data_IF_874639779238
#
_entry.id   IF_874639779238
#
_cell.length_a   1.000
_cell.length_b   1.000
_cell.length_c   1.000
_cell.angle_alpha   90.00
_cell.angle_beta   90.00
_cell.angle_gamma   90.00
#
_symmetry.space_group_name_H-M   'P 1'
#
loop_
_entity.id
_entity.type
_entity.pdbx_description
1 polymer ?
#
# COMPACT_ATOMS: atom_id res chain seq x y z
N UNK A 1 32.78 8.28 -22.35
CA UNK A 1 33.48 8.42 -20.90
C UNK A 1 32.86 8.54 -19.72
N UNK A 2 32.09 9.74 -19.82
CA UNK A 2 30.70 9.91 -18.98
C UNK A 2 29.84 8.60 -18.02
N UNK A 3 29.51 8.39 -19.19
CA UNK A 3 28.62 6.60 -19.04
C UNK A 3 29.45 5.52 -18.26
N UNK A 4 30.60 5.05 -18.39
CA UNK A 4 31.10 4.36 -17.51
C UNK A 4 31.51 4.62 -15.99
N UNK A 5 31.17 6.34 -15.76
CA UNK A 5 31.56 7.16 -14.24
C UNK A 5 30.63 7.09 -13.82
N UNK A 6 28.99 6.90 -14.38
CA UNK A 6 27.81 6.73 -13.75
C UNK A 6 27.50 5.35 -13.71
N UNK A 7 27.97 4.19 -14.13
CA UNK A 7 27.60 3.00 -14.14
C UNK A 7 28.62 2.45 -12.71
N UNK A 8 29.88 2.90 -12.41
CA UNK A 8 30.44 2.62 -11.62
C UNK A 8 30.22 3.43 -9.83
N UNK A 9 29.37 4.86 -10.05
CA UNK A 9 29.11 5.27 -9.19
C UNK A 9 27.62 4.62 -8.64
N UNK A 10 26.98 3.63 -9.31
CA UNK A 10 25.65 2.88 -9.44
C UNK A 10 25.77 2.03 -8.55
N UNK A 11 27.09 1.10 -9.54
CA UNK A 11 27.61 -0.06 -8.31
C UNK A 11 28.46 0.05 -7.48
N UNK A 12 29.11 1.47 -6.85
CA UNK A 12 29.41 1.62 -5.56
C UNK A 12 28.53 1.88 -4.76
N UNK A 13 27.67 2.47 -5.20
CA UNK A 13 26.52 3.31 -4.36
C UNK A 13 25.78 1.75 -3.91
N UNK A 14 25.55 0.47 -4.25
CA UNK A 14 24.82 -0.24 -4.14
C UNK A 14 25.80 -1.17 -3.24
N UNK A 15 26.43 -1.40 -3.54
CA UNK A 15 28.33 -2.19 -2.94
C UNK A 15 28.25 -1.71 -1.42
N UNK A 16 28.45 0.00 -1.51
CA UNK A 16 28.12 0.31 0.02
C UNK A 16 27.17 0.43 0.94
N UNK A 17 25.89 0.14 0.13
CA UNK A 17 24.33 -0.55 0.80
C UNK A 17 24.59 -2.12 1.52
N UNK A 18 25.63 -2.40 1.26
CA UNK A 18 26.01 -4.65 1.45
C UNK A 18 26.56 -4.44 2.27
N UNK A 19 27.41 -3.22 2.97
CA UNK A 19 28.77 -3.09 3.62
C UNK A 19 28.47 -2.80 5.17
N UNK A 20 27.14 -2.67 5.58
CA UNK A 20 27.06 -1.86 6.92
C UNK A 20 26.85 -3.62 7.65
N UNK A 21 28.17 -3.67 8.29
CA UNK A 21 28.39 -4.72 9.11
C UNK A 21 27.39 -4.74 10.47
N UNK A 22 26.41 -6.17 10.56
CA UNK A 22 25.76 -6.47 11.72
C UNK A 22 26.74 -6.14 12.75
N UNK A 23 26.78 -5.40 13.62
CA UNK A 23 27.48 -5.84 14.55
C UNK A 23 26.27 -6.16 15.10
N UNK A 24 25.98 -7.66 15.88
CA UNK A 24 25.29 -8.13 16.95
C UNK A 24 25.46 -6.97 18.27
N UNK A 25 25.24 -6.65 18.27
CA UNK A 25 24.72 -5.93 19.82
C UNK A 25 23.07 -6.61 20.57
N UNK A 26 23.90 -7.15 21.76
CA UNK A 26 22.67 -7.53 22.27
C UNK A 26 21.49 -6.09 22.53
N UNK A 27 20.93 -6.70 21.68
CA UNK A 27 19.67 -5.34 21.39
C UNK A 27 18.56 -6.56 21.93
N UNK A 28 18.20 -6.54 23.15
CA UNK A 28 16.88 -6.70 23.63
C UNK A 28 16.14 -5.36 22.50
N UNK A 29 15.72 -5.75 21.52
CA UNK A 29 14.89 -4.70 20.49
C UNK A 29 13.79 -4.90 20.71
N UNK A 30 13.06 -3.97 21.47
CA UNK A 30 11.76 -4.12 21.66
C UNK A 30 11.40 -3.78 19.95
N UNK A 31 10.53 -5.25 19.81
CA UNK A 31 9.65 -5.02 18.84
C UNK A 31 9.06 -4.41 19.40
N UNK A 32 8.36 -3.10 18.63
CA UNK A 32 7.60 -2.29 18.48
C UNK A 32 6.94 -2.12 17.04
N UNK A 33 6.11 -3.10 16.73
CA UNK A 33 5.04 -2.50 15.20
C UNK A 33 4.29 -1.73 15.44
N UNK A 34 3.83 -0.45 14.70
CA UNK A 34 3.21 0.13 14.37
C UNK A 34 1.46 -0.73 14.66
N UNK A 35 0.49 -0.29 15.45
CA UNK A 35 -0.54 -0.67 16.29
C UNK A 35 -1.99 0.00 14.92
N UNK A 36 -2.37 -0.47 14.07
CA UNK A 36 -3.91 -0.30 13.35
C UNK A 36 -4.96 -1.07 13.01
N UNK A 37 -6.11 -1.06 13.43
CA UNK A 37 -7.25 -1.97 12.76
C UNK A 37 -7.23 -1.72 11.51
N UNK A 38 -7.97 -2.47 10.44
CA UNK A 38 -8.16 -2.67 9.04
C UNK A 38 -7.37 -2.87 8.76
N UNK A 39 -6.68 -3.94 8.72
CA UNK A 39 -5.21 -4.33 8.24
C UNK A 39 -5.00 -4.51 6.25
N UNK A 40 -6.45 -4.86 5.93
CA UNK A 40 -6.61 -4.71 4.16
C UNK A 40 -6.45 -3.73 3.72
N UNK A 41 -6.65 -2.49 4.25
CA UNK A 41 -5.96 -1.20 3.79
C UNK A 41 -4.74 -1.48 3.43
N UNK A 42 -3.97 -1.41 4.37
CA UNK A 42 -2.47 -1.65 4.02
C UNK A 42 -1.32 -3.18 2.93
N UNK A 43 -2.58 -3.55 2.50
CA UNK A 43 -2.40 -4.49 1.38
C UNK A 43 -2.13 -4.25 -0.04
N UNK A 44 -1.06 -3.74 -0.72
CA UNK A 44 -1.37 -3.93 -2.43
C UNK A 44 -1.94 -4.09 -3.01
N UNK A 45 -3.12 -4.05 -3.49
CA UNK A 45 -4.17 -4.70 -4.33
C UNK A 45 -3.68 -5.38 -5.66
N UNK A 46 -2.83 -4.29 -5.99
CA UNK A 46 -2.89 -4.93 -8.32
C UNK A 46 -1.72 -5.44 -8.52
N UNK A 47 -1.65 -6.18 -9.59
CA UNK A 47 -0.16 -6.87 -9.49
C UNK A 47 0.62 -6.54 -10.14
N UNK A 48 0.78 -5.26 -10.92
CA UNK A 48 1.76 -4.02 -11.08
C UNK A 48 2.23 -3.76 -9.98
N UNK A 49 1.69 -2.70 -9.00
CA UNK A 49 2.76 -2.22 -8.08
C UNK A 49 3.13 -3.00 -7.08
N UNK A 50 2.29 -4.59 -7.12
CA UNK A 50 2.91 -5.84 -6.31
C UNK A 50 3.77 -5.98 -6.88
N UNK A 51 4.25 -6.09 -8.37
CA UNK A 51 5.40 -6.66 -9.14
C UNK A 51 6.80 -5.89 -8.98
N UNK A 52 6.29 -4.22 -8.41
CA UNK A 52 7.20 -3.21 -8.31
C UNK A 52 7.68 -3.29 -7.15
N UNK A 53 7.63 -4.31 -5.69
CA UNK A 53 8.13 -3.98 -4.45
C UNK A 53 7.03 -2.89 -3.76
N UNK A 54 5.51 -3.03 -4.22
CA UNK A 54 4.32 -2.32 -3.43
C UNK A 54 4.88 -0.69 -3.70
N UNK A 55 4.73 -0.01 -4.83
CA UNK A 55 5.47 0.75 -5.50
C UNK A 55 4.56 1.37 -6.44
N UNK A 56 4.17 2.52 -6.25
CA UNK A 56 3.70 3.19 -6.90
C UNK A 56 2.54 4.93 -7.17
N UNK A 57 3.36 5.35 -5.93
CA UNK A 57 3.28 6.72 -5.77
C UNK A 57 2.68 8.16 -7.35
N UNK A 58 3.96 7.37 -7.38
CA UNK A 58 4.78 8.02 -8.81
C UNK A 58 4.88 7.09 -9.84
N UNK A 59 4.43 6.06 -10.25
CA UNK A 59 4.65 5.30 -11.31
C UNK A 59 3.35 5.88 -12.84
N UNK A 60 3.45 5.92 -13.59
CA UNK A 60 2.90 5.96 -14.57
C UNK A 60 1.15 6.02 -14.44
N UNK A 61 0.41 6.92 -15.28
CA UNK A 61 -0.93 6.40 -14.45
C UNK A 61 -1.72 5.42 -15.30
N UNK A 62 -2.29 4.22 -14.23
CA UNK A 62 -3.09 3.06 -14.60
C UNK A 62 -4.47 3.63 -14.07
N UNK A 63 -4.89 2.21 -14.16
CA UNK A 63 -6.43 1.66 -13.87
C UNK A 63 -6.75 1.78 -12.08
N UNK A 64 -5.68 1.35 -11.44
CA UNK A 64 -5.20 1.12 -9.83
C UNK A 64 -4.89 2.49 -9.10
N UNK A 65 -4.42 3.27 -9.86
CA UNK A 65 -3.85 4.51 -9.63
C UNK A 65 -5.15 5.08 -8.37
N UNK A 66 -5.79 4.18 -8.52
CA UNK A 66 -6.89 4.75 -7.11
C UNK A 66 -6.43 4.22 -5.66
N UNK A 67 -5.73 3.47 -5.09
CA UNK A 67 -5.20 2.84 -4.14
C UNK A 67 -3.69 3.62 -3.90
N UNK A 68 -3.00 4.00 -4.90
CA UNK A 68 -1.66 4.38 -5.02
C UNK A 68 -1.68 6.25 -4.61
N UNK A 69 -2.00 6.57 -6.13
CA UNK A 69 -2.26 7.94 -6.12
C UNK A 69 -3.37 8.31 -6.93
N UNK A 70 -4.69 8.68 -6.38
CA UNK A 70 -5.40 9.04 -7.65
C UNK A 70 -5.20 10.23 -8.16
N UNK A 71 -4.61 11.43 -7.50
CA UNK A 71 -4.44 12.59 -8.54
C UNK A 71 -3.50 12.25 -9.96
N UNK A 72 -3.45 10.99 -10.14
CA UNK A 72 -2.61 10.77 -11.71
C UNK A 72 -3.47 10.63 -12.51
N UNK A 73 -4.94 10.17 -12.09
CA UNK A 73 -5.80 9.99 -13.30
C UNK A 73 -6.03 10.97 -14.65
N UNK A 74 -6.42 12.17 -14.07
CA UNK A 74 -5.88 13.51 -15.32
C UNK A 74 -4.70 12.74 -16.39
N UNK A 75 -3.96 12.33 -16.30
CA UNK A 75 -2.74 12.05 -17.01
C UNK A 75 -2.68 10.58 -17.43
N UNK A 76 -4.11 10.08 -17.53
CA UNK A 76 -4.12 9.13 -18.16
C UNK A 76 -4.83 8.82 -19.93
N UNK A 77 -3.75 8.28 -20.81
CA UNK A 77 -4.14 8.57 -21.89
C UNK A 77 -5.59 8.24 -22.18
N UNK A 78 -6.18 6.82 -21.72
CA UNK A 78 -7.53 6.74 -21.93
C UNK A 78 -8.31 7.49 -21.20
N UNK A 79 -9.58 7.91 -21.42
CA UNK A 79 -10.78 8.25 -20.75
C UNK A 79 -11.74 7.59 -19.49
N UNK A 80 -11.80 6.11 -20.22
CA UNK A 80 -12.09 5.32 -18.91
C UNK A 80 -11.49 4.09 -18.63
N UNK A 81 -11.14 3.28 -17.61
CA UNK A 81 -10.61 2.12 -17.18
C UNK A 81 -11.55 1.59 -16.35
N UNK A 82 -11.84 0.52 -16.01
CA UNK A 82 -12.03 -0.68 -14.98
C UNK A 82 -10.94 -1.69 -14.89
N UNK A 83 -10.84 -2.32 -13.51
CA UNK A 83 -9.84 -3.22 -13.45
C UNK A 83 -10.37 -3.87 -11.75
N UNK A 84 -9.99 -5.61 -12.07
CA UNK A 84 -10.15 -6.24 -11.00
C UNK A 84 -9.43 -6.98 -11.22
N UNK A 85 -8.66 -6.92 -9.26
CA UNK A 85 -7.23 -7.53 -9.04
C UNK A 85 -7.94 -8.22 -7.54
N UNK A 86 -7.16 -9.58 -8.21
CA UNK A 86 -7.29 -10.50 -7.03
C UNK A 86 -5.97 -11.44 -6.32
N UNK A 87 -6.53 -11.40 -4.95
CA UNK A 87 -4.80 -11.52 -4.51
C UNK A 87 -5.34 -12.54 -3.18
N UNK A 88 -4.50 -14.03 -3.93
CA UNK A 88 -4.87 -15.10 -2.71
C UNK A 88 -4.03 -14.61 -1.35
N UNK A 89 -3.99 -14.33 0.00
CA UNK A 89 -3.19 -14.06 1.14
C UNK A 89 -2.74 -14.74 1.58
N UNK A 90 -1.62 -14.56 2.98
CA UNK A 90 -1.07 -15.54 3.18
C UNK A 90 -1.02 -17.41 2.96
N UNK A 91 -1.04 -17.62 2.11
CA UNK A 91 -1.40 -19.25 1.38
C UNK A 91 -0.72 -20.19 2.09
N UNK A 92 0.19 -19.80 2.38
CA UNK A 92 1.46 -20.38 3.57
C UNK A 92 0.79 -21.28 4.49
N UNK A 93 -0.08 -20.32 5.13
CA UNK A 93 -0.55 -20.59 6.58
C UNK A 93 -2.31 -20.47 6.44
N UNK A 94 -2.54 -20.05 5.55
CA UNK A 94 -4.35 -20.18 5.45
C UNK A 94 -4.73 -20.26 4.21
N UNK A 95 -5.53 -21.53 3.60
CA UNK A 95 -5.75 -21.19 2.49
C UNK A 95 -7.18 -20.48 1.73
N UNK A 96 -7.40 -19.96 2.79
CA UNK A 96 -8.73 -19.27 2.22
C UNK A 96 -8.81 -17.97 2.74
N UNK A 97 -8.25 -17.33 2.94
CA UNK A 97 -8.16 -15.55 2.72
C UNK A 97 -7.63 -15.33 1.52
N UNK A 98 -8.30 -13.90 1.25
CA UNK A 98 -8.21 -13.39 -0.09
C UNK A 98 -8.93 -11.73 -0.01
N UNK A 99 -8.01 -11.41 -1.04
CA UNK A 99 -7.97 -9.97 -1.22
C UNK A 99 -8.60 -9.75 -2.78
N UNK A 100 -9.93 -8.91 -2.71
CA UNK A 100 -10.84 -9.02 -3.96
C UNK A 100 -10.68 -7.32 -4.14
N UNK A 101 -10.18 -6.89 -5.54
CA UNK A 101 -10.10 -5.41 -5.57
C UNK A 101 -10.78 -4.81 -7.08
N UNK A 102 -11.69 -4.20 -6.93
CA UNK A 102 -12.03 -3.46 -8.15
C UNK A 102 -11.59 -2.17 -8.37
N UNK A 103 -11.63 -1.39 -9.25
CA UNK A 103 -11.19 -0.10 -9.46
C UNK A 103 -11.76 0.19 -10.60
N UNK A 104 -11.95 2.09 -10.90
CA UNK A 104 -12.63 2.11 -12.05
C UNK A 104 -11.96 3.74 -11.76
N UNK A 105 -11.94 4.55 -12.63
CA UNK A 105 -11.87 5.95 -13.44
C UNK A 105 -12.74 6.41 -14.64
N UNK A 106 -12.93 7.68 -14.75
CA UNK A 106 -13.05 8.54 -15.97
C UNK A 106 -13.20 9.77 -15.73
N UNK A 107 -12.69 10.11 -16.95
CA UNK A 107 -11.91 12.01 -17.50
C UNK A 107 -12.60 12.41 -17.90
N UNK A 108 -13.15 13.37 -17.12
CA UNK A 108 -14.45 14.34 -17.27
C UNK A 108 -13.38 15.88 -18.12
N UNK A 109 -13.87 15.63 -19.26
CA UNK A 109 -12.82 16.74 -20.35
C UNK A 109 -11.44 16.32 -20.27
N UNK A 110 -10.78 17.12 -20.16
CA UNK A 110 -9.01 17.11 -20.10
C UNK A 110 -8.35 17.38 -19.07
N UNK A 111 -8.95 18.01 -17.95
CA UNK A 111 -8.50 18.30 -16.96
C UNK A 111 -8.87 17.85 -15.62
N UNK A 112 -9.96 17.07 -15.64
CA UNK A 112 -10.58 16.10 -14.53
C UNK A 112 -10.71 14.96 -14.70
N UNK A 113 -10.51 13.87 -13.55
CA UNK A 113 -11.78 12.61 -13.29
C UNK A 113 -12.02 12.28 -12.24
N UNK A 114 -13.19 11.80 -12.17
CA UNK A 114 -13.68 10.59 -10.99
C UNK A 114 -13.33 9.12 -10.83
N UNK A 115 -12.69 8.94 -9.75
CA UNK A 115 -12.51 7.31 -9.76
C UNK A 115 -13.20 6.84 -8.45
N UNK A 116 -13.60 5.42 -8.69
CA UNK A 116 -13.72 4.74 -7.61
C UNK A 116 -13.28 3.89 -7.26
N UNK A 117 -13.14 2.94 -6.23
CA UNK A 117 -12.93 1.20 -5.80
C UNK A 117 -13.91 0.68 -4.54
N UNK A 118 -13.84 -0.33 -4.52
CA UNK A 118 -14.41 -1.18 -4.13
C UNK A 118 -13.20 -2.50 -3.58
N UNK A 119 -12.94 -2.17 -2.33
CA UNK A 119 -12.08 -3.71 -1.33
C UNK A 119 -12.91 -4.37 -0.59
N UNK A 120 -12.22 -5.87 -1.24
CA UNK A 120 -13.20 -6.82 -0.29
C UNK A 120 -12.16 -7.89 -0.03
N UNK A 121 -11.96 -7.96 1.94
CA UNK A 121 -10.87 -8.68 2.46
C UNK A 121 -11.54 -9.73 2.53
N UNK A 122 -11.25 -11.05 2.45
CA UNK A 122 -12.09 -12.97 3.23
C UNK A 122 -11.12 -12.87 4.20
N UNK A 123 -11.15 -12.91 5.53
CA UNK A 123 -9.99 -13.60 6.49
C UNK A 123 -10.19 -14.59 7.01
N UNK A 124 -11.06 -15.64 5.80
CA UNK A 124 -11.08 -17.28 5.93
C UNK A 124 -11.72 -17.68 7.29
N UNK A 125 -12.42 -19.32 7.36
CA UNK A 125 -12.93 -19.51 8.53
C UNK A 125 -12.44 -20.01 9.50
N UNK A 126 -13.26 -19.01 10.28
CA UNK A 126 -12.38 -18.69 12.35
C UNK A 126 -13.68 -19.99 12.96
N UNK A 127 -13.00 -21.38 13.26
CA UNK A 127 -14.02 -22.18 14.04
C UNK A 127 -13.60 -21.62 15.68
N UNK A 128 -15.18 -21.16 15.92
CA UNK A 128 -14.74 -20.50 17.83
C UNK A 128 -15.64 -21.54 18.54
N UNK A 129 -15.22 -22.14 19.46
CA UNK A 129 -15.80 -23.16 20.76
C UNK A 129 -15.64 -22.16 21.87
N UNK A 130 -17.17 -22.20 22.46
CA UNK A 130 -17.13 -21.63 23.73
C UNK A 130 -16.10 -22.22 24.94
N UNK A 131 -15.92 -21.18 25.87
CA UNK A 131 -15.17 -22.04 26.94
C UNK A 131 -16.04 -22.94 28.23
N UNK A 132 -15.87 -24.60 28.43
CA UNK A 132 -17.05 -25.15 28.61
C UNK A 132 -17.53 -26.25 28.04
N UNK A 133 -17.85 -25.37 26.46
CA UNK A 133 -19.22 -26.40 25.70
C UNK A 133 -18.15 -27.57 25.48
N UNK A 134 -19.51 -28.52 25.66
CA UNK A 134 -18.96 -30.34 25.32
C UNK A 134 -18.37 -30.26 23.65
N UNK A 135 -17.09 -31.01 23.21
CA UNK A 135 -16.69 -31.42 22.05
C UNK A 135 -17.69 -31.40 21.02
N UNK A 136 -17.32 -30.10 20.18
CA UNK A 136 -18.39 -30.64 19.03
C UNK A 136 -19.51 -28.91 18.50
N UNK A 137 -19.67 -28.28 19.84
CA UNK A 137 -20.78 -27.09 20.19
C UNK A 137 -19.51 -26.17 19.68
N UNK A 138 -18.99 -26.46 18.63
CA UNK A 138 -18.33 -24.91 18.01
C UNK A 138 -19.14 -23.92 16.81
N UNK A 139 -19.02 -22.56 16.35
CA UNK A 139 -19.68 -21.92 15.09
C UNK A 139 -18.77 -21.47 14.45
N UNK A 140 -18.91 -21.68 13.33
CA UNK A 140 -17.77 -21.32 12.05
C UNK A 140 -17.77 -19.81 11.37
N UNK A 141 -17.26 -18.79 11.74
CA UNK A 141 -17.26 -17.41 11.41
C UNK A 141 -16.82 -17.26 9.84
N UNK A 142 -16.75 -15.86 9.49
CA UNK A 142 -15.98 -15.53 8.50
C UNK A 142 -16.15 -14.33 8.60
N UNK A 143 -14.80 -13.66 9.23
CA UNK A 143 -14.47 -12.54 9.47
C UNK A 143 -14.08 -11.93 7.94
N UNK A 144 -14.66 -10.37 7.92
CA UNK A 144 -13.91 -9.59 6.64
C UNK A 144 -13.81 -8.18 6.92
N UNK A 145 -12.96 -7.24 5.88
CA UNK A 145 -13.02 -6.39 5.79
C UNK A 145 -13.71 -5.95 4.59
N UNK A 146 -14.16 -4.63 4.06
CA UNK A 146 -14.84 -4.27 3.26
C UNK A 146 -14.58 -2.81 3.14
N UNK A 147 -13.93 -2.32 1.83
CA UNK A 147 -14.05 -0.71 1.80
C UNK A 147 -14.86 -0.03 0.29
N UNK A 148 -15.47 1.24 0.45
CA UNK A 148 -15.63 1.73 -0.74
C UNK A 148 -15.06 3.37 -0.86
N UNK A 149 -14.48 3.91 -2.19
CA UNK A 149 -13.61 4.82 -1.53
C UNK A 149 -14.38 5.63 -3.44
N UNK A 150 -14.63 7.05 -3.61
CA UNK A 150 -14.73 7.62 -4.71
C UNK A 150 -13.57 8.96 -4.59
N UNK A 151 -12.94 9.44 -5.26
CA UNK A 151 -12.17 9.96 -5.47
C UNK A 151 -12.37 11.37 -6.87
N UNK A 152 -12.31 12.53 -6.95
CA UNK A 152 -12.06 13.53 -7.68
C UNK A 152 -10.55 14.28 -7.82
N UNK A 153 -9.98 14.22 -9.23
CA UNK A 153 -8.76 14.92 -9.56
C UNK A 153 -9.15 15.60 -10.30
N UNK A 154 -8.29 16.75 -10.21
CA UNK A 154 -8.20 17.89 -11.00
C UNK A 154 -6.79 18.22 -11.55
N UNK A 155 -6.60 18.21 -12.31
CA UNK A 155 -5.12 18.98 -13.31
C UNK A 155 -5.00 20.21 -13.24
N UNK A 156 -4.13 21.04 -11.88
CA UNK A 156 -3.99 22.45 -12.28
C UNK A 156 -3.05 23.14 -12.80
N UNK A 157 -2.22 22.75 -13.79
CA UNK A 157 -1.41 22.52 -14.45
C UNK A 157 -1.12 21.36 -15.55
N UNK A 158 -0.23 21.50 -16.86
CA UNK A 158 -0.23 20.65 -17.65
C UNK A 158 0.85 19.78 -16.56
N UNK A 159 1.50 19.60 -15.74
CA UNK A 159 2.45 19.02 -15.02
C UNK A 159 1.99 18.61 -13.58
N UNK A 160 0.99 19.27 -12.82
CA UNK A 160 0.34 19.25 -11.85
C UNK A 160 -0.74 18.69 -11.57
N UNK A 161 -1.50 17.93 -10.49
CA UNK A 161 -2.77 17.62 -10.13
C UNK A 161 -2.57 17.32 -8.73
N UNK A 162 -3.90 17.68 -8.24
CA UNK A 162 -3.98 17.12 -7.09
C UNK A 162 -5.67 16.00 -7.15
N UNK A 163 -5.79 15.32 -6.26
CA UNK A 163 -7.38 14.25 -5.64
C UNK A 163 -7.17 14.58 -4.50
N UNK A 164 -8.72 14.33 -3.96
CA UNK A 164 -9.38 14.28 -2.85
C UNK A 164 -10.06 13.07 -2.68
N UNK A 165 -10.11 12.19 -2.15
CA UNK A 165 -11.22 11.23 -1.72
C UNK A 165 -11.84 10.98 -0.79
N UNK A 166 -12.71 10.45 -0.45
CA UNK A 166 -13.98 9.76 0.85
C UNK A 166 -13.43 8.43 0.60
N UNK A 167 -13.65 7.59 1.68
CA UNK A 167 -13.68 6.03 1.77
C UNK A 167 -14.46 5.88 3.33
N UNK A 168 -15.76 5.17 2.99
CA UNK A 168 -15.71 4.63 4.12
C UNK A 168 -15.64 2.80 4.23
N UNK A 169 -15.36 2.56 5.48
CA UNK A 169 -14.44 1.48 5.57
C UNK A 169 -16.05 0.17 6.63
N UNK A 170 -15.54 -0.71 6.15
CA UNK A 170 -16.53 -1.36 7.39
C UNK A 170 -16.01 -2.85 7.88
N UNK A 171 -15.90 -3.09 9.30
CA UNK A 171 -14.93 -4.61 9.55
C UNK A 171 -15.80 -5.50 10.16
N UNK A 172 -15.98 -6.48 9.91
CA UNK A 172 -17.26 -7.68 10.92
C UNK A 172 -15.94 -8.77 11.76
N UNK A 173 -15.38 -8.50 12.42
CA UNK A 173 -14.50 -9.17 13.12
C UNK A 173 -15.53 -9.92 14.40
N UNK A 174 -16.71 -10.07 14.18
CA UNK A 174 -17.32 -10.97 14.99
C UNK A 174 -16.67 -12.22 15.46
N UNK A 175 -16.66 -12.72 16.63
CA UNK A 175 -16.30 -13.86 17.25
C UNK A 175 -17.72 -14.87 17.38
N UNK A 176 -18.25 -14.21 17.61
CA UNK A 176 -19.68 -14.72 17.93
C UNK A 176 -21.05 -14.25 17.18
N UNK A 177 -21.95 -14.04 17.20
CA UNK A 177 -23.20 -13.39 17.23
C UNK A 177 -23.82 -13.23 18.19
N UNK A 178 -23.51 -12.78 19.10
CA UNK A 178 -24.41 -12.43 20.18
C UNK A 178 -24.93 -10.83 19.89
N UNK A 179 -25.78 -10.43 20.66
CA UNK A 179 -26.70 -9.14 20.67
C UNK A 179 -25.52 -8.04 20.66
N UNK A 180 -24.57 -8.41 21.54
CA UNK A 180 -23.75 -7.16 22.19
C UNK A 180 -22.46 -7.17 21.02
N UNK A 181 -22.29 -8.19 20.11
CA UNK A 181 -21.05 -7.99 18.85
C UNK A 181 -21.40 -7.62 17.90
N UNK A 182 -21.66 -6.32 17.69
CA UNK A 182 -21.74 -5.60 15.94
C UNK A 182 -20.74 -5.09 15.09
N UNK A 183 -20.71 -5.42 13.73
CA UNK A 183 -19.85 -4.66 12.94
C UNK A 183 -19.35 -3.21 13.26
N UNK A 184 -17.96 -3.04 13.42
CA UNK A 184 -17.55 -1.98 13.01
C UNK A 184 -17.66 -0.90 11.64
N UNK A 185 -17.72 0.38 12.00
CA UNK A 185 -17.49 1.40 10.92
C UNK A 185 -16.46 2.55 10.86
N UNK A 186 -16.26 2.82 9.96
CA UNK A 186 -15.29 4.27 10.31
C UNK A 186 -15.27 5.18 8.82
N UNK A 187 -14.78 6.20 8.76
CA UNK A 187 -14.98 7.26 7.23
C UNK A 187 -13.38 7.41 7.40
N UNK A 188 -12.99 8.19 6.58
CA UNK A 188 -11.58 8.22 5.89
C UNK A 188 -11.66 9.49 4.65
N UNK A 189 -10.49 10.07 4.18
CA UNK A 189 -10.61 10.84 3.29
C UNK A 189 -8.98 10.79 3.13
N UNK A 190 -8.37 10.70 1.58
CA UNK A 190 -7.32 11.04 1.18
C UNK A 190 -7.20 12.41 0.78
N UNK A 191 -6.14 12.22 0.26
CA UNK A 191 -5.37 13.48 -0.36
C UNK A 191 -4.13 13.22 -0.90
N UNK A 192 -4.22 14.06 -2.27
CA UNK A 192 -3.32 13.04 -3.37
C UNK A 192 -2.78 14.53 -4.24
N UNK A 193 -1.22 14.33 -4.27
CA UNK A 193 -0.63 15.17 -5.46
C UNK A 193 0.42 14.19 -6.37
N UNK A 194 0.13 14.76 -7.61
CA UNK A 194 0.98 14.38 -8.89
C UNK A 194 1.63 15.31 -9.53
N UNK A 195 3.21 15.33 -10.12
CA UNK A 195 3.66 15.84 -10.62
C UNK A 195 4.06 14.78 -11.75
N UNK A 196 3.84 15.51 -12.95
CA UNK A 196 4.69 14.71 -13.95
C UNK A 196 5.69 15.68 -15.17
N UNK A 197 6.54 15.42 -15.23
CA UNK A 197 7.60 16.62 -16.14
C UNK A 197 8.83 15.58 -17.22
N UNK A 198 9.22 16.22 -18.20
CA UNK A 198 9.41 15.77 -18.91
C UNK A 198 11.12 16.61 -19.06
N UNK A 199 12.51 15.53 -18.84
CA UNK A 199 13.45 15.78 -18.51
C UNK A 199 14.77 15.28 -19.44
N UNK A 200 15.39 15.84 -19.82
CA UNK A 200 16.88 15.46 -20.97
C UNK A 200 17.94 15.02 -20.11
N UNK A 201 18.03 13.90 -19.93
CA UNK A 201 19.34 13.24 -19.47
C UNK A 201 19.99 12.25 -20.57
N UNK A 202 20.86 12.86 -20.69
CA UNK A 202 22.34 12.61 -22.33
C UNK A 202 21.06 13.52 -23.51
N UNK A 203 21.25 12.53 -24.72
CA UNK A 203 20.18 12.76 -25.39
C UNK A 203 18.70 12.18 -25.62
N UNK A 204 18.68 11.73 -24.58
CA UNK A 204 16.97 11.04 -24.21
C UNK A 204 15.95 11.78 -22.99
N UNK A 205 14.93 12.12 -23.54
CA UNK A 205 13.84 12.47 -23.01
C UNK A 205 12.77 11.35 -21.94
N UNK A 206 13.40 11.62 -20.98
CA UNK A 206 13.14 10.88 -19.73
C UNK A 206 11.88 11.67 -19.51
N UNK A 207 10.88 10.55 -18.93
CA UNK A 207 9.58 11.24 -17.82
C UNK A 207 9.73 11.21 -16.47
N UNK A 208 10.09 12.32 -15.76
CA UNK A 208 9.91 12.42 -14.31
C UNK A 208 9.22 12.79 -13.80
N UNK A 209 8.37 11.49 -12.79
CA UNK A 209 7.10 11.34 -11.93
C UNK A 209 7.73 11.81 -10.54
N UNK A 210 6.98 12.70 -9.60
CA UNK A 210 6.74 12.74 -7.92
C UNK A 210 5.69 12.23 -7.72
N UNK A 211 5.16 11.88 -6.61
CA UNK A 211 3.50 11.58 -6.29
C UNK A 211 3.70 11.73 -4.49
N UNK A 212 3.01 12.43 -3.95
CA UNK A 212 2.41 12.16 -2.48
C UNK A 212 1.09 11.89 -2.49
N UNK A 213 0.77 10.51 -1.74
CA UNK A 213 -0.60 10.63 -1.28
C UNK A 213 -0.26 10.43 0.04
N UNK A 214 -1.47 11.03 0.96
CA UNK A 214 -1.95 10.68 2.29
C UNK A 214 -3.53 10.34 2.62
N UNK A 215 -3.45 8.97 2.98
CA UNK A 215 -4.25 7.83 2.56
C UNK A 215 -4.60 7.72 4.11
N UNK A 216 -6.05 7.55 3.83
CA UNK A 216 -6.83 6.77 5.74
C UNK A 216 -6.72 7.88 6.24
N UNK A 217 -7.18 9.47 6.26
CA UNK A 217 -6.88 10.58 7.17
C UNK A 217 -8.59 9.96 7.67
N UNK A 218 -8.43 9.53 9.16
CA UNK A 218 -10.11 9.72 9.56
C UNK A 218 -10.17 9.47 11.26
N UNK A 219 -11.85 8.91 11.33
CA UNK A 219 -11.85 8.96 12.87
C UNK A 219 -11.27 7.20 13.06
N UNK A 220 -11.25 6.99 14.56
CA UNK A 220 -10.68 5.95 14.91
C UNK A 220 -12.10 4.40 14.62
N UNK A 221 -11.82 3.40 14.62
CA UNK A 221 -12.94 2.30 14.70
C UNK A 221 -13.00 1.94 16.20
N UNK A 222 -14.55 1.53 16.61
CA UNK A 222 -14.56 1.21 17.61
C UNK A 222 -15.29 -0.36 17.31
N UNK A 223 -14.90 -1.42 17.95
CA UNK A 223 -15.34 -2.57 17.72
C UNK A 223 -16.08 -2.49 19.20
N UNK A 224 -17.02 -3.61 18.78
CA UNK A 224 -18.52 -4.26 20.27
C UNK A 224 -17.57 -4.41 21.38
N UNK A 225 -17.44 -4.21 22.25
CA UNK A 225 -16.69 -4.88 23.81
C UNK A 225 -15.27 -4.30 24.09
N UNK A 226 -15.18 -3.14 23.09
CA UNK A 226 -14.34 -1.96 23.41
C UNK A 226 -14.53 -0.81 23.93
N UNK A 227 -13.90 -0.25 24.91
CA UNK A 227 -13.92 1.03 25.10
C UNK A 227 -13.57 2.13 24.67
N UNK A 228 -12.43 1.73 23.99
CA UNK A 228 -11.72 2.64 22.99
C UNK A 228 -11.64 2.20 21.61
N UNK A 229 -11.51 3.07 20.74
CA UNK A 229 -11.56 3.19 19.33
C UNK A 229 -10.36 2.85 18.88
N UNK A 230 -9.94 1.79 17.72
CA UNK A 230 -8.49 1.96 17.20
C UNK A 230 -8.04 2.97 16.08
N UNK A 231 -6.69 3.09 16.12
CA UNK A 231 -6.28 3.92 14.56
C UNK A 231 -6.67 3.22 13.66
N UNK A 232 -7.30 3.76 12.70
CA UNK A 232 -7.20 3.59 10.92
C UNK A 232 -5.68 3.64 10.68
N UNK A 233 -5.20 2.56 9.54
CA UNK A 233 -4.03 2.99 9.21
C UNK A 233 -3.39 4.49 7.80
N UNK A 234 -3.57 5.00 8.52
CA UNK A 234 -3.40 6.35 7.85
C UNK A 234 -2.01 6.18 7.31
N UNK A 235 -1.72 6.76 6.11
CA UNK A 235 -0.34 6.39 5.25
C UNK A 235 0.12 7.59 4.77
N UNK A 236 1.50 8.48 4.81
CA UNK A 236 1.96 9.02 4.24
C UNK A 236 2.59 8.19 3.25
N UNK A 237 2.61 8.71 1.71
CA UNK A 237 3.67 7.89 0.76
C UNK A 237 4.07 8.98 -0.12
N UNK A 238 5.55 8.76 -0.34
CA UNK A 238 5.98 10.10 -0.78
C UNK A 238 6.58 8.92 -1.95
N UNK A 239 6.60 9.34 -3.52
CA UNK A 239 7.20 8.92 -4.73
C UNK A 239 7.78 9.12 -5.68
N UNK A 240 8.86 8.61 -6.51
CA UNK A 240 9.48 9.00 -7.07
C UNK A 240 9.69 7.68 -8.25
N UNK A 241 9.48 8.31 -9.80
CA UNK A 241 9.96 7.37 -10.66
C UNK A 241 10.35 8.53 -12.04
N UNK A 242 11.47 7.48 -12.65
CA UNK A 242 11.91 8.07 -13.81
C UNK A 242 11.76 6.82 -14.95
N UNK A 243 10.82 6.89 -15.98
CA UNK A 243 11.14 6.12 -17.20
C UNK A 243 12.08 6.77 -18.51
N UNK A 244 12.58 5.87 -19.08
CA UNK A 244 13.74 6.03 -19.72
C UNK A 244 13.89 5.21 -21.16
N UNK A 245 13.34 6.19 -21.99
CA UNK A 245 13.20 5.61 -23.43
C UNK A 245 14.62 5.26 -24.04
N UNK A 246 14.97 3.49 -24.02
CA UNK A 246 15.68 2.82 -24.89
C UNK A 246 15.88 2.92 -26.42
N UNK A 247 14.57 2.98 -26.79
CA UNK A 247 15.04 3.07 -28.25
C UNK A 247 13.24 2.90 -28.42
N UNK A 248 12.37 3.03 -29.99
CA UNK A 248 10.65 3.36 -29.89
C UNK A 248 10.25 1.67 -29.32
N UNK A 249 10.45 0.77 -28.94
CA UNK A 249 9.90 -0.08 -28.92
C UNK A 249 9.91 -0.52 -27.28
N UNK A 250 10.84 -0.17 -26.71
CA UNK A 250 12.36 -0.43 -25.26
C UNK A 250 12.17 1.13 -24.11
N UNK A 251 11.60 0.93 -23.41
CA UNK A 251 11.52 1.65 -22.34
C UNK A 251 11.87 0.66 -21.05
N UNK A 252 12.45 1.41 -19.81
CA UNK A 252 12.96 1.39 -18.34
C UNK A 252 12.37 2.34 -17.55
N UNK A 253 11.67 1.54 -16.92
CA UNK A 253 11.09 2.87 -15.39
C UNK A 253 12.03 2.54 -14.05
N UNK A 254 12.03 3.09 -13.36
CA UNK A 254 12.61 3.19 -11.82
C UNK A 254 11.81 3.95 -11.07
N UNK A 255 11.34 3.23 -10.08
CA UNK A 255 10.58 3.62 -8.95
C UNK A 255 11.08 3.62 -7.77
N UNK A 256 10.43 4.47 -6.62
CA UNK A 256 11.03 4.40 -5.44
C UNK A 256 9.60 5.00 -4.84
N UNK A 257 9.11 4.30 -3.59
CA UNK A 257 8.34 4.99 -2.34
C UNK A 257 8.88 4.80 -1.50
N UNK A 258 8.58 6.19 -0.64
CA UNK A 258 8.34 5.88 0.88
C UNK A 258 7.63 6.40 1.62
N UNK A 259 6.98 5.20 2.61
CA UNK A 259 5.77 5.17 2.93
C UNK A 259 5.95 5.20 4.96
N UNK A 260 5.28 6.02 5.60
CA UNK A 260 5.29 6.19 7.23
C UNK A 260 3.81 6.13 7.18
N UNK A 261 3.62 5.33 8.69
CA UNK A 261 2.01 4.96 8.92
C UNK A 261 1.89 6.37 9.72
N UNK A 262 0.96 6.95 9.38
CA UNK A 262 0.33 8.56 10.52
C UNK A 262 -0.10 8.40 12.14
N UNK A 263 0.65 6.64 12.13
CA UNK A 263 -0.45 6.31 13.70
C UNK A 263 0.69 6.06 14.81
N UNK A 264 -0.24 6.39 15.88
CA UNK A 264 0.75 7.35 17.35
C UNK A 264 1.36 5.79 17.80
N UNK A 265 2.37 5.83 18.17
CA UNK A 265 3.82 4.44 18.63
C UNK A 265 2.37 4.21 20.45
N UNK A 266 2.25 3.24 20.97
CA UNK A 266 1.83 2.89 21.75
C UNK A 266 2.73 3.13 23.03
N UNK A 267 2.72 4.05 24.12
CA UNK A 267 3.87 4.50 25.17
C UNK A 267 4.12 3.02 25.74
N UNK A 268 5.36 2.74 26.09
CA UNK A 268 5.99 1.75 26.90
C UNK A 268 6.01 1.89 28.01
N UNK A 269 5.64 1.06 29.19
CA UNK A 269 5.95 0.91 30.49
C UNK A 269 7.65 1.55 30.65
N UNK A 270 7.28 2.62 31.74
CA UNK A 270 8.67 2.88 31.96
C UNK A 270 9.48 2.11 32.89
N UNK A 271 10.94 2.62 33.41
CA UNK A 271 11.16 1.40 34.61
C UNK A 271 10.75 2.18 35.90
N UNK A 272 10.09 1.15 36.85
CA UNK A 272 9.52 1.14 37.89
C UNK A 272 8.60 2.12 37.87
N UNK A 273 7.70 1.58 36.94
CA UNK A 273 6.38 2.21 36.47
C UNK A 273 5.08 1.23 37.47
N UNK A 274 4.15 1.38 37.62
CA UNK A 274 3.51 0.21 38.28
C UNK A 274 2.21 -0.19 36.73
N UNK A 275 1.50 -1.32 36.84
CA UNK A 275 0.66 -1.50 35.85
C UNK A 275 -0.55 -0.63 35.53
N UNK A 276 -0.90 0.26 36.73
CA UNK A 276 -2.22 1.03 36.97
C UNK A 276 -1.41 2.04 36.68
N UNK A 277 -0.42 2.81 36.49
CA UNK A 277 0.55 4.21 36.22
C UNK A 277 0.10 4.10 35.06
N UNK A 278 0.58 2.97 34.40
CA UNK A 278 1.35 2.55 33.03
C UNK A 278 -0.03 2.60 31.94
N UNK A 279 -1.34 2.60 32.43
CA UNK A 279 -2.50 1.84 32.01
C UNK A 279 -2.95 3.42 31.95
N UNK A 280 -3.03 3.90 33.14
CA UNK A 280 -3.70 5.33 32.88
C UNK A 280 -2.90 6.55 31.85
N UNK A 281 -1.49 6.25 31.77
CA UNK A 281 -1.05 6.99 30.91
C UNK A 281 -1.03 6.29 29.98
N UNK A 282 -1.05 5.08 29.09
CA UNK A 282 -1.65 4.77 27.38
C UNK A 282 -2.81 5.46 27.36
N UNK A 283 -4.32 5.14 28.44
CA UNK A 283 -5.36 5.76 28.10
C UNK A 283 -4.93 7.42 27.67
N UNK A 284 -4.36 8.00 28.43
CA UNK A 284 -4.23 9.57 28.43
C UNK A 284 -3.33 9.84 26.94
N UNK A 285 -2.49 8.86 26.76
CA UNK A 285 -1.50 9.28 25.75
C UNK A 285 -2.16 8.80 24.30
N UNK A 286 -2.60 7.89 24.39
CA UNK A 286 -3.21 6.66 23.16
C UNK A 286 -4.60 6.64 23.12
N UNK A 287 -5.20 6.14 23.66
CA UNK A 287 -6.55 5.90 23.76
C UNK A 287 -7.52 6.92 23.64
N UNK A 288 -7.17 8.35 24.24
CA UNK A 288 -8.13 9.25 24.41
C UNK A 288 -7.98 10.34 23.24
N UNK A 289 -6.72 10.15 22.20
CA UNK A 289 -6.47 11.44 21.41
C UNK A 289 -6.89 10.54 20.03
N UNK A 290 -7.82 11.79 19.76
CA UNK A 290 -8.29 11.62 18.33
C UNK A 290 -7.35 11.03 17.08
N UNK A 291 -8.11 10.12 16.09
CA UNK A 291 -7.20 9.99 14.98
C UNK A 291 -6.43 10.88 13.86
N UNK A 292 -7.17 11.85 14.12
CA UNK A 292 -6.36 13.46 13.33
C UNK A 292 -5.26 14.06 14.01
N UNK A 293 -5.37 13.90 15.39
CA UNK A 293 -4.32 14.31 16.28
C UNK A 293 -3.60 13.59 16.68
N UNK A 294 -3.73 12.05 16.44
CA UNK A 294 -2.61 10.64 16.50
C UNK A 294 -1.82 11.02 15.35
N UNK A 295 -1.89 11.54 13.89
CA UNK A 295 -2.02 11.88 12.78
C UNK A 295 -0.43 12.61 12.94
N UNK A 296 -0.67 13.75 13.53
CA UNK A 296 0.98 14.54 13.69
C UNK A 296 1.33 13.81 14.98
N UNK A 297 1.00 13.43 16.23
CA UNK A 297 1.84 12.91 17.10
C UNK A 297 2.80 11.87 16.78
N UNK A 298 2.10 11.22 15.55
CA UNK A 298 3.01 9.97 15.02
C UNK A 298 4.27 10.44 14.36
N UNK A 299 4.92 11.89 14.41
CA UNK A 299 6.23 12.33 13.94
C UNK A 299 7.19 12.42 14.80
N UNK A 300 6.76 12.03 16.26
CA UNK A 300 8.08 12.76 17.14
C UNK A 300 7.15 11.76 18.65
N UNK A 301 6.74 10.14 18.65
CA UNK A 301 6.25 9.89 19.30
C UNK A 301 6.85 8.30 19.77
N UNK A 302 8.18 8.09 19.10
CA UNK A 302 8.44 6.99 18.68
C UNK A 302 9.54 7.08 20.54
N UNK A 303 9.36 6.09 21.28
CA UNK A 303 10.28 6.13 22.33
C UNK A 303 11.95 5.84 22.25
N UNK A 304 12.26 5.48 21.25
CA UNK A 304 13.73 5.63 20.99
C UNK A 304 14.16 6.93 20.41
N UNK A 305 13.45 7.85 19.94
CA UNK A 305 13.25 8.85 19.46
C UNK A 305 13.28 8.61 17.86
N UNK A 306 14.57 10.03 17.24
CA UNK A 306 14.08 9.97 15.91
C UNK A 306 15.24 9.03 15.04
N UNK A 307 15.99 8.49 15.96
CA UNK A 307 16.03 7.13 14.82
C UNK A 307 15.20 6.01 14.92
N UNK A 308 14.40 5.98 15.88
CA UNK A 308 13.22 4.83 15.56
C UNK A 308 12.16 5.59 14.79
N UNK A 309 12.09 6.49 14.58
CA UNK A 309 11.06 6.99 13.86
C UNK A 309 11.23 7.24 12.37
N UNK A 310 12.81 7.00 12.18
CA UNK A 310 13.31 6.33 10.41
C UNK A 310 13.37 5.18 10.47
N UNK A 311 13.05 4.29 11.30
CA UNK A 311 12.90 3.29 11.31
C UNK A 311 11.41 2.77 11.02
N UNK A 312 10.20 3.45 11.42
CA UNK A 312 9.40 3.53 10.81
C UNK A 312 8.84 3.29 9.34
N UNK A 313 9.76 4.36 8.55
CA UNK A 313 9.66 4.73 7.27
C UNK A 313 10.08 3.42 6.83
N UNK A 314 9.03 2.77 5.80
CA UNK A 314 8.87 1.21 4.87
C UNK A 314 9.55 2.19 3.12
N UNK A 315 9.97 1.22 2.43
CA UNK A 315 10.60 1.75 1.33
C UNK A 315 10.68 0.60 0.30
N UNK A 316 9.86 1.26 -0.70
CA UNK A 316 9.63 -0.55 -1.81
C UNK A 316 10.59 0.45 -3.34
N UNK A 317 11.23 -0.04 -3.84
CA UNK A 317 12.72 -0.07 -4.89
C UNK A 317 11.48 -0.49 -6.20
N UNK A 318 11.30 -0.68 -7.20
CA UNK A 318 10.95 -0.95 -8.69
C UNK A 318 11.60 -0.35 -9.82
N UNK A 319 11.38 -1.91 -10.50
CA UNK A 319 12.08 -1.49 -11.93
C UNK A 319 11.14 -2.43 -12.79
N UNK A 320 10.45 -1.60 -13.71
CA UNK A 320 10.05 -2.06 -15.06
C UNK A 320 10.61 -1.79 -16.62
N UNK A 321 10.53 -2.90 -17.17
CA UNK A 321 10.91 -2.95 -18.30
C UNK A 321 9.45 -3.38 -19.39
N UNK A 322 9.74 -2.43 -20.45
CA UNK A 322 8.26 -2.75 -21.19
C UNK A 322 8.88 -2.64 -22.58
N UNK A 323 8.83 -3.61 -23.08
CA UNK A 323 8.44 -4.24 -24.64
C UNK A 323 7.18 -3.67 -25.70
N UNK A 324 7.63 -2.85 -26.52
CA UNK A 324 6.82 -2.69 -27.64
C UNK A 324 4.98 -2.36 -26.89
N UNK A 325 4.94 -1.55 -26.24
CA UNK A 325 4.07 -1.39 -24.86
C UNK A 325 2.76 -2.52 -24.89
N UNK A 326 3.31 -3.69 -25.05
CA UNK A 326 2.67 -4.79 -24.56
C UNK A 326 3.14 -5.67 -23.42
N UNK A 327 4.49 -6.13 -23.70
CA UNK A 327 5.08 -6.76 -22.53
C UNK A 327 5.51 -5.80 -21.42
N UNK A 328 5.16 -6.49 -20.06
CA UNK A 328 5.96 -6.32 -19.14
C UNK A 328 6.65 -7.21 -18.10
N UNK A 329 8.08 -6.71 -18.17
CA UNK A 329 8.67 -7.38 -17.14
C UNK A 329 9.18 -6.54 -15.82
N UNK A 330 8.66 -7.13 -14.40
CA UNK A 330 8.84 -6.37 -13.35
C UNK A 330 9.53 -7.02 -12.14
N UNK A 331 10.69 -6.16 -11.46
CA UNK A 331 11.51 -6.43 -10.48
C UNK A 331 11.21 -5.74 -9.34
N UNK A 332 11.19 -5.61 -8.04
CA UNK A 332 11.19 -5.17 -6.99
C UNK A 332 11.34 -6.01 -5.36
N UNK A 333 12.18 -4.58 -4.62
CA UNK A 333 12.06 -5.16 -3.35
C UNK A 333 11.49 -4.20 -1.98
N UNK A 334 10.87 -4.59 -1.31
CA UNK A 334 9.86 -4.17 0.04
C UNK A 334 11.01 -3.93 1.46
N UNK A 335 11.07 -3.26 1.85
CA UNK A 335 12.31 -2.83 3.16
C UNK A 335 11.35 -2.37 4.36
N UNK A 336 11.04 -2.93 5.40
CA UNK A 336 10.84 -2.88 6.45
C UNK A 336 11.61 -3.04 7.64
N UNK A 337 11.51 -1.56 8.75
CA UNK A 337 12.49 -2.16 10.41
C UNK A 337 12.45 -3.28 10.59
N UNK A 338 13.29 -4.24 11.23
CA UNK A 338 12.60 -5.35 12.06
C UNK A 338 12.37 -4.90 13.44
N UNK A 339 12.44 -3.85 13.66
CA UNK A 339 11.59 -3.27 14.98
C UNK A 339 10.09 -3.23 15.02
N UNK A 340 9.81 -3.02 13.34
CA UNK A 340 8.49 -2.65 12.97
C UNK A 340 7.67 -3.29 12.43
N UNK A 341 7.97 -4.66 11.88
CA UNK A 341 7.23 -5.43 11.10
C UNK A 341 8.26 -6.30 10.75
N UNK A 342 9.63 -6.23 10.53
CA UNK A 342 10.14 -6.89 9.55
C UNK A 342 9.53 -7.66 8.12
N UNK A 343 8.99 -6.70 7.23
CA UNK A 343 8.54 -6.87 6.15
C UNK A 343 9.86 -6.75 4.87
N UNK A 344 10.48 -8.15 4.46
CA UNK A 344 11.46 -7.93 3.72
C UNK A 344 11.10 -8.55 2.66
N UNK A 345 11.10 -8.38 1.53
CA UNK A 345 10.94 -9.69 0.20
C UNK A 345 11.34 -8.87 -1.27
N UNK A 346 11.80 -9.62 -2.27
CA UNK A 346 11.76 -9.83 -3.43
C UNK A 346 10.63 -9.78 -4.19
N UNK A 347 10.18 -9.09 -5.11
CA UNK A 347 8.92 -9.12 -6.28
C UNK A 347 9.43 -9.09 -7.69
N UNK A 348 8.78 -10.47 -8.19
CA UNK A 348 8.74 -10.25 -9.78
C UNK A 348 7.68 -9.93 -10.36
N UNK A 349 7.43 -10.02 -11.52
CA UNK A 349 5.82 -9.66 -12.09
C UNK A 349 6.15 -9.45 -13.57
N UNK A 350 5.01 -9.78 -14.40
CA UNK A 350 4.96 -10.07 -15.74
C UNK A 350 3.56 -9.15 -16.08
N UNK A 351 3.53 -8.63 -17.25
CA UNK A 351 2.37 -8.01 -17.62
C UNK A 351 2.28 -7.87 -19.79
N UNK A 352 1.34 -8.49 -19.83
CA UNK A 352 0.38 -8.49 -20.87
C UNK A 352 -0.29 -7.46 -21.75
N UNK A 353 -0.23 -6.54 -22.38
CA UNK A 353 -1.30 -5.57 -22.40
C UNK A 353 -1.80 -5.88 -24.24
N UNK A 354 -2.84 -6.07 -23.99
CA UNK A 354 -3.84 -5.92 -25.65
C UNK A 354 -4.14 -4.54 -26.24
N UNK A 355 -4.96 -3.92 -27.14
CA UNK A 355 -5.31 -3.03 -27.34
C UNK A 355 -6.84 -2.43 -26.28
N UNK A 356 -7.48 -3.53 -25.82
CA UNK A 356 -8.59 -3.39 -25.05
C UNK A 356 -8.09 -3.68 -23.38
N UNK A 357 -7.52 -4.49 -23.02
CA UNK A 357 -7.35 -5.38 -21.79
C UNK A 357 -5.66 -5.32 -21.28
N UNK A 358 -5.04 -5.63 -20.10
CA UNK A 358 -4.08 -6.33 -19.63
C UNK A 358 -4.26 -7.15 -18.84
N UNK A 359 -3.05 -7.62 -18.74
CA UNK A 359 -3.42 -8.91 -17.76
C UNK A 359 -2.11 -8.81 -17.30
N UNK A 360 -1.98 -8.42 -15.75
CA UNK A 360 -0.70 -8.17 -14.76
C UNK A 360 -0.56 -9.47 -13.99
N UNK A 361 0.26 -9.88 -13.68
CA UNK A 361 0.88 -11.16 -12.62
C UNK A 361 2.16 -10.89 -12.00
N UNK A 362 2.35 -11.00 -10.24
CA UNK A 362 3.06 -10.57 -9.73
C UNK A 362 3.25 -11.80 -8.35
N UNK A 363 4.68 -11.89 -7.99
CA UNK A 363 5.05 -13.29 -7.13
C UNK A 363 5.67 -12.17 -6.03
N UNK A 364 5.56 -12.90 -5.08
CA UNK A 364 6.33 -12.30 -3.92
C UNK A 364 7.20 -13.71 -3.17
N UNK A 365 8.61 -13.21 -3.39
CA UNK A 365 9.52 -14.12 -2.72
C UNK A 365 10.50 -13.37 -0.92
N UNK A 366 9.58 -13.89 -0.28
CA UNK A 366 10.33 -13.85 1.27
C UNK A 366 11.65 -13.98 1.17
N UNK A 367 11.91 -12.71 1.84
CA UNK A 367 13.68 -13.27 2.13
C UNK A 367 14.07 -13.82 3.41
N UNK A 368 12.89 -13.75 4.26
CA UNK A 368 13.35 -14.82 5.74
C UNK A 368 12.12 -16.12 5.33
N UNK A 369 12.14 -17.09 5.92
CA UNK A 369 11.79 -18.84 5.24
C UNK A 369 10.29 -18.52 6.46
N UNK A 370 10.24 -17.69 7.44
CA UNK A 370 8.81 -17.01 8.21
C UNK A 370 8.34 -16.45 8.03
N UNK A 371 8.36 -15.56 7.00
CA UNK A 371 7.53 -14.69 6.25
C UNK A 371 6.25 -14.82 6.07
N UNK A 372 5.14 -14.71 6.47
CA UNK A 372 4.16 -14.62 5.90
C UNK A 372 3.54 -14.73 4.56
N UNK A 373 4.20 -13.61 3.68
CA UNK A 373 3.88 -13.23 2.59
C UNK A 373 4.38 -14.24 1.72
N UNK A 374 5.25 -14.71 2.13
CA UNK A 374 6.12 -16.09 1.03
C UNK A 374 4.95 -16.10 0.23
N UNK A 375 5.46 -16.16 -0.96
CA UNK A 375 4.82 -17.31 -2.03
C UNK A 375 3.25 -16.78 -2.37
N UNK A 376 3.17 -15.42 -2.29
CA UNK A 376 1.94 -14.76 -1.95
C UNK A 376 1.54 -14.20 -3.70
N UNK A 377 0.63 -14.70 -4.15
CA UNK A 377 0.31 -14.17 -6.51
C UNK A 377 -0.49 -13.10 -6.10
N UNK A 378 -0.71 -12.07 -7.22
CA UNK A 378 -1.61 -11.05 -7.31
C UNK A 378 -1.79 -11.38 -9.08
N UNK A 379 -2.80 -11.24 -9.39
CA UNK A 379 -3.94 -10.64 -10.73
C UNK A 379 -4.06 -9.78 -10.61
N UNK A 380 -4.00 -9.31 -11.78
CA UNK A 380 -4.90 -8.05 -11.88
C UNK A 380 -5.56 -8.23 -13.70
N UNK A 381 -6.48 -7.96 -13.75
CA UNK A 381 -6.89 -7.92 -15.20
C UNK A 381 -7.65 -6.41 -15.51
N UNK A 382 -7.36 -5.74 -16.36
CA UNK A 382 -7.84 -4.24 -16.71
C UNK A 382 -8.50 -4.41 -17.94
N UNK A 383 -9.26 -3.07 -17.94
CA UNK A 383 -10.07 -3.06 -19.19
C UNK A 383 -10.19 -1.89 -19.89
N UNK A 384 -9.53 -1.40 -21.16
CA UNK A 384 -9.53 0.34 -21.72
C UNK A 384 -10.85 0.24 -22.22
N UNK A 385 -11.68 1.01 -21.60
CA UNK A 385 -12.63 1.53 -22.36
C UNK A 385 -12.65 2.27 -24.12
N UNK A 386 -11.66 2.66 -23.96
CA UNK A 386 -11.70 3.57 -25.47
C UNK A 386 -11.20 2.44 -26.46
N UNK A 387 -10.43 1.63 -25.94
CA UNK A 387 -10.04 0.11 -26.82
C UNK A 387 -11.68 -0.67 -27.20
N UNK A 388 -12.24 -0.71 -25.68
CA UNK A 388 -13.58 -1.25 -25.94
C UNK A 388 -14.39 -1.01 -27.21
N UNK A 389 -15.18 0.60 -26.93
CA UNK A 389 -15.11 1.35 -27.84
C UNK A 389 -15.13 1.49 -29.74
N UNK A 390 -13.44 1.05 -29.62
CA UNK A 390 -13.34 0.84 -31.25
C UNK A 390 -13.61 -0.63 -31.76
N UNK A 391 -13.63 -1.47 -31.04
CA UNK A 391 -14.62 -3.10 -31.60
C UNK A 391 -15.26 -2.91 -31.71
N UNK A 392 -16.41 -1.89 -31.11
CA UNK A 392 -17.84 -1.99 -31.08
C UNK A 392 -17.72 -1.35 -32.32
N UNK A 393 -17.41 -0.18 -32.56
CA UNK A 393 -17.45 0.56 -33.76
C UNK A 393 -17.09 0.15 -35.49
N UNK A 394 -16.61 -1.11 -35.54
CA UNK A 394 -16.48 -1.93 -36.74
C UNK A 394 -17.36 -2.81 -37.12
#
# INVERSE_FOLDING_TARGET
>A
MAMKRIYKIFIFGCLALMASEVKAQDKKDLFNPVNYAVISQTIAPDARGGGLGDVGAATDPDVNSQYWNPAKYPFTISRAGVSLSFTPWLRSLVNDMNLAYLSGYYRIGDYSAVSASLRYFNMGEVYTSQEGAETGTGMTINPYEMSVDVAYSLMLSEKFSLAAAIRWIYSDMRFDYTEDNSPASAFAADIAAYYQNYVVIGQRECQLGLGLNISNIGSKITFSGKEYGEFLPANMRLGASLMIPIDEYNRVTLAADANKYLVPTVPKQEEGEDNSEYEDRVHREYDDISGISGIFKSFSDAPGGFKEELEEINYGLGAEYVYNDKFALRAGYHHESQSKGNRKYFTVGAGFKMNVFSLDAAYVVATAKSNPLDQTLRFTLSFDMDGLKALFKR
#
